data_IF_374867047203
#
_entry.id   IF_374867047203
#
_cell.length_a   1.000
_cell.length_b   1.000
_cell.length_c   1.000
_cell.angle_alpha   90.00
_cell.angle_beta   90.00
_cell.angle_gamma   90.00
#
_symmetry.space_group_name_H-M   'P 1'
#
loop_
_entity.id
_entity.type
_entity.pdbx_description
1 polymer ?
#
# COMPACT_ATOMS: atom_id res chain seq x y z
N UNK A 1 29.62 -1.15 -55.51
CA UNK A 1 30.87 -1.60 -54.67
C UNK A 1 30.17 -1.35 -53.23
N UNK A 2 29.65 -2.50 -52.29
CA UNK A 2 30.66 -2.64 -51.36
C UNK A 2 30.57 -2.09 -49.78
N UNK A 3 30.02 -2.30 -49.19
CA UNK A 3 29.31 -2.84 -47.94
C UNK A 3 30.14 -2.78 -46.67
N UNK A 4 29.00 -2.66 -45.76
CA UNK A 4 29.29 -2.90 -44.08
C UNK A 4 27.98 -2.70 -43.89
N UNK A 5 27.70 -4.15 -43.70
CA UNK A 5 26.33 -4.19 -42.58
C UNK A 5 27.56 -5.15 -41.65
N UNK A 6 27.91 -4.18 -40.22
CA UNK A 6 27.68 -4.88 -38.98
C UNK A 6 27.94 -4.61 -37.77
N UNK A 7 27.27 -5.64 -37.21
CA UNK A 7 26.96 -5.83 -36.19
C UNK A 7 26.24 -5.20 -34.73
N UNK A 8 24.90 -4.94 -34.97
CA UNK A 8 24.22 -4.13 -33.78
C UNK A 8 23.44 -5.69 -33.40
N UNK A 9 24.60 -6.96 -33.04
CA UNK A 9 23.37 -8.18 -32.59
C UNK A 9 24.34 -8.30 -31.23
N UNK A 10 24.94 -7.52 -30.43
CA UNK A 10 25.50 -7.70 -29.10
C UNK A 10 25.51 -6.89 -27.73
N UNK A 11 24.24 -6.91 -27.63
CA UNK A 11 23.98 -5.68 -26.30
C UNK A 11 22.35 -5.92 -25.87
N UNK A 12 22.08 -7.22 -26.03
CA UNK A 12 20.60 -6.95 -25.42
C UNK A 12 20.80 -9.41 -24.93
N UNK A 13 22.34 -9.46 -23.47
CA UNK A 13 21.96 -10.31 -22.75
C UNK A 13 22.29 -9.69 -21.34
N UNK A 14 21.53 -9.68 -19.85
CA UNK A 14 21.32 -9.94 -19.17
C UNK A 14 20.96 -8.56 -18.75
N UNK A 15 19.29 -8.43 -18.75
CA UNK A 15 19.13 -8.02 -17.42
C UNK A 15 17.82 -8.92 -17.30
N UNK A 16 18.67 -9.85 -16.17
CA UNK A 16 18.05 -10.77 -15.83
C UNK A 16 17.21 -9.87 -14.46
N UNK A 17 15.94 -9.42 -15.22
CA UNK A 17 14.79 -9.11 -14.16
C UNK A 17 14.62 -10.21 -13.38
N UNK A 18 15.28 -9.65 -12.11
CA UNK A 18 15.00 -10.26 -10.61
C UNK A 18 13.36 -10.24 -10.59
N UNK A 19 12.41 -11.53 -11.30
CA UNK A 19 10.77 -11.18 -11.03
C UNK A 19 10.70 -11.69 -9.78
N UNK A 20 10.13 -10.69 -9.09
CA UNK A 20 10.06 -10.89 -7.75
C UNK A 20 8.70 -11.67 -7.65
N UNK A 21 8.62 -12.68 -6.78
CA UNK A 21 7.99 -14.08 -6.91
C UNK A 21 6.95 -13.67 -5.79
N UNK A 22 5.71 -13.50 -6.13
CA UNK A 22 5.03 -13.94 -5.29
C UNK A 22 4.77 -15.16 -5.01
N UNK A 23 5.16 -15.95 -3.86
CA UNK A 23 5.06 -17.44 -3.20
C UNK A 23 4.41 -17.99 -2.39
N UNK A 24 2.88 -18.72 -2.72
CA UNK A 24 2.28 -19.29 -1.94
C UNK A 24 3.00 -20.07 -0.81
N UNK A 25 2.47 -19.81 0.58
CA UNK A 25 2.64 -20.49 1.38
C UNK A 25 1.57 -21.27 2.16
N UNK A 26 2.66 -22.40 3.09
CA UNK A 26 1.62 -22.97 3.70
C UNK A 26 1.46 -22.36 4.94
N UNK A 27 -0.05 -21.59 5.28
CA UNK A 27 -0.46 -21.52 6.53
C UNK A 27 0.12 -22.07 8.07
N UNK A 28 0.29 -23.11 7.61
CA UNK A 28 0.46 -23.77 8.78
C UNK A 28 1.87 -23.82 9.26
N UNK A 29 3.03 -23.36 8.51
CA UNK A 29 4.81 -22.96 8.52
C UNK A 29 4.67 -21.65 9.34
N UNK A 30 4.02 -21.30 9.19
CA UNK A 30 3.52 -19.46 9.80
C UNK A 30 3.00 -19.72 11.32
N UNK A 31 3.18 -18.23 11.84
CA UNK A 31 2.65 -17.73 13.36
C UNK A 31 1.00 -17.07 12.62
N UNK A 32 0.37 -17.53 11.57
CA UNK A 32 -0.93 -17.34 11.16
C UNK A 32 -1.58 -18.38 10.97
N UNK A 33 -0.88 -19.60 10.81
CA UNK A 33 -2.00 -21.24 11.11
C UNK A 33 -3.63 -21.06 11.53
N UNK A 34 -3.98 -20.85 12.96
CA UNK A 34 -4.78 -20.51 13.80
C UNK A 34 -6.05 -19.94 13.21
N UNK A 35 -4.89 -18.52 12.91
CA UNK A 35 -5.96 -17.22 12.56
C UNK A 35 -6.27 -17.53 10.91
N UNK A 36 -5.34 -17.56 10.15
CA UNK A 36 -5.39 -18.02 8.93
C UNK A 36 -7.03 -19.25 8.87
N UNK A 37 -7.28 -20.12 9.36
CA UNK A 37 -8.39 -20.79 9.38
C UNK A 37 -9.89 -20.36 9.90
N UNK A 38 -9.52 -19.66 11.13
CA UNK A 38 -10.62 -19.22 11.43
C UNK A 38 -11.27 -18.12 10.60
N UNK A 39 -10.43 -16.94 10.04
CA UNK A 39 -10.54 -16.05 10.00
C UNK A 39 -10.90 -15.79 8.29
N UNK A 40 -10.49 -16.63 7.25
CA UNK A 40 -10.87 -16.96 6.14
C UNK A 40 -12.69 -17.72 5.62
N UNK A 41 -13.21 -18.59 6.84
CA UNK A 41 -14.28 -19.04 7.19
C UNK A 41 -15.40 -17.89 7.72
N UNK A 42 -14.57 -16.44 8.79
CA UNK A 42 -15.42 -15.44 8.79
C UNK A 42 -16.00 -14.57 8.01
N UNK A 43 -17.53 -14.35 8.05
CA UNK A 43 -18.40 -13.55 7.46
C UNK A 43 -17.70 -11.86 7.19
N UNK A 44 -17.02 -11.18 8.37
CA UNK A 44 -16.61 -10.51 8.30
C UNK A 44 -15.21 -10.48 9.51
N UNK A 45 -14.16 -10.92 8.42
CA UNK A 45 -12.55 -11.01 8.87
C UNK A 45 -11.86 -9.80 8.90
N UNK A 46 -12.60 -8.25 8.31
CA UNK A 46 -11.71 -7.34 8.37
C UNK A 46 -11.92 -6.43 9.75
N UNK A 47 -10.55 -5.94 10.43
CA UNK A 47 -10.52 -5.05 11.98
C UNK A 47 -10.14 -3.76 11.48
N UNK A 48 -10.93 -2.77 12.14
CA UNK A 48 -10.54 -1.22 11.81
C UNK A 48 -9.81 -0.75 13.01
N UNK A 49 -8.81 -0.54 12.91
CA UNK A 49 -7.93 0.80 14.20
C UNK A 49 -7.74 1.98 13.84
N UNK A 50 -8.31 2.99 14.69
CA UNK A 50 -7.78 4.22 14.61
C UNK A 50 -6.91 4.98 15.35
N UNK A 51 -6.33 5.58 15.05
CA UNK A 51 -5.44 6.34 15.86
C UNK A 51 -5.08 7.89 15.18
N UNK A 52 -5.06 8.42 16.10
CA UNK A 52 -4.51 10.04 16.17
C UNK A 52 -3.51 10.56 16.44
N UNK A 53 -2.56 10.76 14.89
CA UNK A 53 -1.53 10.68 15.14
C UNK A 53 -0.80 12.49 15.21
N UNK A 54 0.38 12.91 15.83
CA UNK A 54 0.57 13.87 15.79
C UNK A 54 1.48 13.97 14.61
N UNK A 55 1.15 14.81 13.47
CA UNK A 55 1.69 14.88 12.38
C UNK A 55 2.60 16.72 12.15
N UNK A 56 2.60 17.26 12.72
CA UNK A 56 3.16 18.80 13.38
C UNK A 56 4.32 19.07 12.57
N UNK A 57 5.35 17.52 12.32
CA UNK A 57 6.49 17.65 12.12
C UNK A 57 6.57 17.58 10.40
N UNK A 58 5.59 16.57 10.17
CA UNK A 58 5.84 16.17 8.84
C UNK A 58 5.25 17.53 7.68
N UNK A 59 3.80 18.06 8.17
CA UNK A 59 3.11 19.02 8.15
C UNK A 59 4.08 20.35 8.01
N UNK A 60 5.59 20.46 8.77
CA UNK A 60 6.72 21.57 8.81
C UNK A 60 7.17 20.92 7.50
N UNK A 61 7.98 20.16 7.30
CA UNK A 61 8.74 19.42 6.66
C UNK A 61 7.69 19.83 4.94
N UNK A 62 6.74 18.96 5.24
CA UNK A 62 6.25 19.45 3.72
C UNK A 62 6.60 20.67 3.28
N UNK A 63 6.00 22.35 4.24
CA UNK A 63 6.36 23.05 3.76
C UNK A 63 7.19 23.84 3.60
N UNK A 64 8.41 23.48 4.49
CA UNK A 64 9.51 24.01 4.37
C UNK A 64 9.96 22.97 2.95
N UNK A 65 10.00 22.12 2.80
CA UNK A 65 10.50 21.34 1.42
C UNK A 65 9.43 21.63 -0.04
N UNK A 66 8.19 22.21 -0.20
CA UNK A 66 7.76 22.34 -1.04
C UNK A 66 7.05 21.17 -0.97
N UNK A 67 6.60 19.67 -0.98
CA UNK A 67 6.80 18.67 -0.77
C UNK A 67 5.05 18.36 -0.58
N UNK A 68 4.24 17.89 -1.58
CA UNK A 68 3.02 17.50 -1.10
C UNK A 68 2.85 16.34 0.16
N UNK A 69 1.93 17.00 1.58
CA UNK A 69 1.55 16.36 2.39
C UNK A 69 0.91 15.26 1.98
N UNK A 70 0.15 14.86 1.33
CA UNK A 70 -0.49 13.35 1.05
C UNK A 70 0.80 12.40 1.00
N UNK A 71 1.77 13.00 -0.12
CA UNK A 71 2.71 12.17 -1.15
C UNK A 71 3.71 11.72 0.39
N UNK A 72 3.95 12.54 1.34
CA UNK A 72 5.38 12.10 2.67
C UNK A 72 4.36 11.58 3.36
N UNK A 73 3.19 11.39 3.98
CA UNK A 73 2.47 10.73 4.75
C UNK A 73 2.26 9.12 3.53
N UNK A 74 2.05 8.85 2.46
CA UNK A 74 2.62 7.79 1.98
C UNK A 74 3.73 7.14 1.60
N UNK A 75 4.74 8.37 2.05
CA UNK A 75 5.40 7.74 1.91
C UNK A 75 6.40 7.19 3.41
N UNK A 76 5.56 7.93 4.64
CA UNK A 76 5.54 7.27 6.00
C UNK A 76 5.25 5.97 5.97
N UNK A 77 3.90 6.02 5.20
CA UNK A 77 3.17 4.66 5.37
C UNK A 77 3.97 3.73 4.81
N UNK A 78 4.27 4.08 3.34
CA UNK A 78 5.61 2.58 2.92
C UNK A 78 5.98 2.21 3.91
N UNK A 79 7.51 3.32 4.49
CA UNK A 79 8.57 3.09 5.63
C UNK A 79 7.88 2.41 6.79
N UNK A 80 6.83 1.92 7.11
CA UNK A 80 6.21 2.20 8.46
C UNK A 80 6.07 0.29 8.24
N UNK A 81 5.14 0.35 6.87
CA UNK A 81 4.47 -1.35 6.42
C UNK A 81 6.17 -1.97 6.27
N UNK A 82 7.18 -1.45 5.91
CA UNK A 82 8.22 -2.28 5.24
C UNK A 82 9.00 -3.29 6.57
N UNK A 83 8.33 -2.57 7.74
CA UNK A 83 9.55 -2.90 8.96
C UNK A 83 8.40 -4.22 9.81
N UNK A 84 7.43 -4.57 9.07
CA UNK A 84 6.39 -5.18 9.47
C UNK A 84 5.97 -6.75 8.52
N UNK A 85 6.90 -7.90 9.26
CA UNK A 85 6.60 -9.28 8.55
C UNK A 85 5.23 -9.36 8.00
N UNK A 86 4.44 -9.26 8.67
CA UNK A 86 2.84 -9.52 8.43
C UNK A 86 2.29 -8.82 7.09
N UNK A 87 2.97 -7.39 6.73
CA UNK A 87 2.34 -6.78 5.33
C UNK A 87 2.53 -7.49 3.96
N UNK A 88 4.04 -8.45 3.96
CA UNK A 88 4.65 -9.32 3.16
C UNK A 88 3.81 -10.13 2.86
N UNK A 89 2.92 -10.41 3.87
CA UNK A 89 1.76 -11.96 3.37
C UNK A 89 0.42 -11.48 3.72
N UNK A 90 0.09 -12.20 2.76
CA UNK A 90 -1.97 -11.64 2.04
C UNK A 90 -2.39 -12.96 1.73
N UNK A 91 -3.53 -13.31 2.05
CA UNK A 91 -4.47 -14.53 2.21
C UNK A 91 -5.13 -14.23 0.50
N UNK A 92 -5.39 -14.46 0.05
CA UNK A 92 -6.32 -14.54 -1.22
C UNK A 92 -7.28 -15.60 -1.74
N UNK A 93 -8.29 -15.25 -2.63
CA UNK A 93 -9.04 -16.05 -2.89
C UNK A 93 -8.67 -16.56 -4.59
N UNK A 94 -8.30 -18.09 -4.52
CA UNK A 94 -8.02 -18.39 -5.71
C UNK A 94 -8.77 -19.71 -6.27
N UNK A 95 -9.43 -19.67 -7.98
CA UNK A 95 -9.80 -21.07 -7.96
C UNK A 95 -9.07 -22.37 -8.04
N UNK A 96 -9.65 -23.53 -7.28
CA UNK A 96 -9.26 -24.52 -7.21
C UNK A 96 -8.87 -25.16 -7.89
N UNK A 97 -7.62 -25.92 -7.87
CA UNK A 97 -6.96 -26.67 -8.49
C UNK A 97 -7.45 -27.77 -9.52
N UNK A 98 -8.75 -28.38 -8.98
CA UNK A 98 -9.12 -29.56 -9.64
C UNK A 98 -10.30 -28.67 -10.93
N UNK A 99 -10.19 -27.75 -11.19
CA UNK A 99 -11.23 -27.29 -12.37
C UNK A 99 -12.40 -26.84 -12.06
N UNK A 100 -13.17 -26.94 -11.03
CA UNK A 100 -14.43 -26.41 -10.59
C UNK A 100 -14.15 -25.23 -10.62
N UNK A 101 -15.34 -24.13 -10.44
CA UNK A 101 -15.90 -23.17 -9.98
C UNK A 101 -15.88 -22.45 -8.84
N UNK A 102 -14.96 -23.56 -7.88
CA UNK A 102 -14.77 -22.97 -6.41
C UNK A 102 -13.50 -22.27 -6.19
N UNK A 103 -13.83 -21.73 -5.15
CA UNK A 103 -12.62 -20.80 -5.02
C UNK A 103 -12.32 -21.11 -3.15
N UNK A 104 -11.14 -21.16 -3.21
CA UNK A 104 -10.37 -21.33 -2.00
C UNK A 104 -9.45 -20.86 -1.23
N UNK A 105 -9.24 -20.06 -0.52
CA UNK A 105 -8.26 -19.32 0.31
C UNK A 105 -6.64 -19.91 0.47
N UNK A 106 -5.84 -19.01 -0.23
CA UNK A 106 -4.15 -19.58 -0.47
C UNK A 106 -3.66 -18.02 0.32
N UNK A 107 -2.48 -18.28 1.42
CA UNK A 107 -1.94 -17.77 1.55
C UNK A 107 -0.82 -17.41 0.70
N UNK A 108 -0.31 -16.00 0.52
CA UNK A 108 0.74 -15.53 -0.26
C UNK A 108 1.82 -15.09 0.19
N UNK A 109 3.25 -14.46 0.34
CA UNK A 109 4.21 -14.20 0.45
C UNK A 109 4.97 -12.99 -0.34
N UNK A 110 5.31 -12.14 -0.56
CA UNK A 110 5.63 -11.42 -1.57
C UNK A 110 7.23 -10.86 -0.94
N UNK A 111 7.33 -9.79 -1.84
CA UNK A 111 9.33 -9.56 -1.12
C UNK A 111 8.84 -8.11 -1.61
N UNK A 112 7.83 -7.61 -2.07
CA UNK A 112 7.91 -5.77 -2.11
C UNK A 112 6.27 -5.88 -1.95
N UNK A 113 6.05 -4.04 -1.70
CA UNK A 113 4.83 -3.39 -1.10
C UNK A 113 5.09 -2.68 -2.47
N UNK A 114 3.69 -2.12 -3.07
CA UNK A 114 3.42 -0.74 -3.19
C UNK A 114 2.30 0.03 -2.39
N UNK A 115 1.84 1.45 -2.44
CA UNK A 115 1.15 2.12 -1.91
C UNK A 115 0.43 2.28 -3.24
N UNK A 116 -1.05 1.63 -3.05
CA UNK A 116 -1.83 2.45 -3.73
C UNK A 116 -2.69 4.39 -3.49
N UNK A 117 -2.12 5.04 -4.45
CA UNK A 117 -3.12 6.49 -4.39
C UNK A 117 -3.84 6.26 -5.37
N UNK A 118 -5.20 6.89 -4.71
CA UNK A 118 -6.38 7.69 -5.63
C UNK A 118 -6.22 8.98 -5.62
N UNK A 119 -6.69 9.74 -7.35
CA UNK A 119 -6.41 10.81 -7.81
C UNK A 119 -7.99 10.85 -8.62
N UNK A 120 -8.32 12.29 -8.27
CA UNK A 120 -9.10 13.06 -9.28
C UNK A 120 -9.02 12.81 -10.78
N UNK A 121 -9.30 12.97 -11.66
CA UNK A 121 -9.10 12.55 -13.27
C UNK A 121 -9.49 13.62 -13.81
N UNK A 122 -9.12 14.34 -15.53
CA UNK A 122 -9.58 15.54 -15.75
C UNK A 122 -11.31 15.33 -16.25
N UNK A 123 -11.62 13.76 -16.02
CA UNK A 123 -13.21 13.77 -16.85
C UNK A 123 -14.04 13.60 -15.49
N UNK A 124 -13.82 13.74 -14.00
CA UNK A 124 -14.63 14.11 -13.18
C UNK A 124 -14.32 12.77 -12.31
N UNK A 125 -13.72 11.36 -13.16
CA UNK A 125 -13.84 10.18 -11.78
C UNK A 125 -12.71 10.56 -11.24
N UNK A 126 -12.59 9.01 -10.79
CA UNK A 126 -11.12 8.77 -10.11
C UNK A 126 -9.80 8.21 -11.11
N UNK A 127 -8.79 7.70 -11.01
CA UNK A 127 -8.34 6.55 -11.04
C UNK A 127 -7.23 6.50 -9.79
N UNK A 128 -6.71 5.18 -10.49
CA UNK A 128 -5.74 4.53 -9.23
C UNK A 128 -4.32 4.11 -9.59
N UNK A 129 -3.02 4.87 -9.00
CA UNK A 129 -2.01 4.19 -8.73
C UNK A 129 -1.26 3.37 -8.04
N UNK A 130 -0.09 1.99 -8.56
CA UNK A 130 0.57 1.46 -7.36
C UNK A 130 1.52 1.94 -7.32
N UNK A 131 2.25 3.40 -6.28
CA UNK A 131 3.45 3.66 -6.04
C UNK A 131 4.31 2.46 -5.16
N UNK A 132 5.57 1.94 -5.89
CA UNK A 132 6.57 0.99 -5.35
C UNK A 132 6.79 2.13 -4.23
N UNK A 133 7.37 1.55 -2.88
CA UNK A 133 7.94 1.57 -1.53
C UNK A 133 9.05 1.89 -1.94
N UNK A 134 10.16 3.17 -1.34
CA UNK A 134 11.20 3.42 -1.14
C UNK A 134 11.28 3.72 -0.04
N UNK A 135 12.74 3.29 0.42
CA UNK A 135 13.51 4.11 1.74
C UNK A 135 14.28 5.54 1.18
N UNK A 136 14.47 5.89 0.03
CA UNK A 136 14.75 7.08 -0.47
C UNK A 136 13.49 7.68 -0.45
N UNK A 137 13.56 9.08 -0.10
CA UNK A 137 12.53 10.29 -0.28
C UNK A 137 12.38 10.93 -1.59
N UNK A 138 13.62 10.76 -2.46
CA UNK A 138 13.34 11.36 -3.71
C UNK A 138 12.54 10.83 -4.81
N UNK A 139 13.13 9.56 -4.71
CA UNK A 139 12.69 8.49 -5.81
C UNK A 139 11.36 8.05 -5.73
N UNK A 140 10.71 8.08 -4.24
CA UNK A 140 9.41 8.03 -3.92
C UNK A 140 8.59 9.22 -4.62
N UNK A 141 9.14 10.22 -4.19
CA UNK A 141 8.22 11.65 -4.68
C UNK A 141 8.26 11.26 -5.99
N UNK A 142 9.79 11.41 -6.73
CA UNK A 142 9.66 11.27 -8.09
C UNK A 142 8.64 10.53 -8.92
N UNK A 143 8.25 9.46 -8.54
CA UNK A 143 7.68 8.33 -8.69
C UNK A 143 5.77 8.65 -8.29
N UNK A 144 5.40 9.04 -7.36
CA UNK A 144 4.07 9.23 -6.41
C UNK A 144 3.99 10.63 -7.59
N UNK A 145 4.65 12.13 -8.04
CA UNK A 145 3.99 13.29 -8.83
C UNK A 145 3.75 12.49 -9.97
N UNK A 146 5.03 11.35 -10.61
CA UNK A 146 4.60 11.38 -12.25
C UNK A 146 3.90 10.18 -12.03
N UNK A 147 3.12 9.23 -11.48
CA UNK A 147 2.20 8.45 -11.45
C UNK A 147 0.88 8.81 -11.44
N UNK A 148 0.76 9.93 -10.11
CA UNK A 148 -0.59 10.77 -9.75
C UNK A 148 -0.75 11.65 -10.96
N UNK A 149 0.56 11.93 -11.94
CA UNK A 149 -0.18 13.12 -12.82
C UNK A 149 -0.57 12.06 -14.00
N UNK A 150 0.04 11.26 -14.23
CA UNK A 150 -0.20 10.06 -15.46
C UNK A 150 -1.60 9.83 -15.52
N UNK A 151 -1.93 9.13 -14.14
CA UNK A 151 -3.47 8.80 -14.19
C UNK A 151 -4.17 10.09 -14.02
N UNK A 152 -4.10 10.76 -13.63
CA UNK A 152 -4.56 12.09 -13.76
C UNK A 152 -5.85 12.12 -15.45
N UNK A 153 -4.17 12.36 -15.79
CA UNK A 153 -4.12 13.03 -17.58
C UNK A 153 -4.65 11.84 -18.46
N UNK A 154 -4.15 10.38 -18.05
CA UNK A 154 -5.11 9.68 -19.11
C UNK A 154 -6.07 9.25 -18.69
N UNK A 155 -6.82 9.09 -17.36
CA UNK A 155 -7.98 8.66 -17.28
C UNK A 155 -7.61 6.90 -17.08
N UNK A 156 -6.54 6.29 -16.57
CA UNK A 156 -6.46 5.05 -16.84
C UNK A 156 -5.37 4.72 -15.48
N UNK A 157 -5.69 3.22 -15.06
CA UNK A 157 -4.92 2.89 -14.03
C UNK A 157 -3.86 2.26 -13.94
N UNK A 158 -2.71 2.60 -13.34
CA UNK A 158 -1.11 1.86 -13.28
C UNK A 158 -1.37 1.13 -12.11
N UNK A 159 -1.98 -0.20 -12.05
CA UNK A 159 -1.46 -1.01 -11.13
C UNK A 159 -0.58 -1.87 -10.74
N UNK A 160 -0.21 -2.83 -10.12
CA UNK A 160 1.13 -3.53 -10.07
C UNK A 160 0.94 -4.71 -8.90
N UNK A 161 0.17 -5.24 -10.27
CA UNK A 161 -0.09 -6.98 -9.43
C UNK A 161 1.39 -7.83 -8.80
N UNK A 162 1.91 -7.93 -9.28
CA UNK A 162 3.36 -8.61 -8.20
C UNK A 162 3.53 -8.23 -6.86
N UNK A 163 2.94 -6.98 -6.62
CA UNK A 163 3.28 -6.22 -4.88
C UNK A 163 2.12 -6.32 -3.97
N UNK A 164 2.23 -6.63 -2.54
CA UNK A 164 0.99 -6.10 -1.71
C UNK A 164 0.81 -5.14 -1.65
N UNK A 165 -0.72 -4.84 -2.28
CA UNK A 165 -0.72 -2.87 -2.18
C UNK A 165 -1.63 -2.96 -1.06
N UNK A 166 -0.75 -1.45 -0.59
CA UNK A 166 -1.58 -0.91 0.70
C UNK A 166 -2.36 0.18 0.29
N UNK A 167 -3.24 -0.21 0.72
CA UNK A 167 -4.70 0.96 -0.42
C UNK A 167 -4.32 2.40 0.53
N UNK A 168 -4.45 3.42 -0.23
CA UNK A 168 -4.64 4.59 0.58
C UNK A 168 -6.29 5.35 0.17
N UNK A 169 -6.46 6.35 1.22
CA UNK A 169 -7.73 7.13 0.65
C UNK A 169 -7.60 8.49 1.77
N UNK A 170 -7.68 9.79 1.02
CA UNK A 170 -7.55 10.84 1.43
C UNK A 170 -8.71 11.74 1.37
N UNK A 171 -9.87 11.85 2.15
CA UNK A 171 -10.90 12.70 1.62
C UNK A 171 -10.33 14.13 2.86
N UNK A 172 -9.54 14.68 2.17
CA UNK A 172 -8.95 16.10 1.93
C UNK A 172 -10.08 17.38 2.48
N UNK A 173 -11.44 17.12 2.04
CA UNK A 173 -12.63 18.35 2.26
C UNK A 173 -13.14 18.37 3.55
N UNK A 174 -13.08 17.66 4.27
CA UNK A 174 -13.25 17.46 5.98
C UNK A 174 -12.83 16.71 6.59
N UNK A 175 -12.27 17.43 7.98
CA UNK A 175 -11.77 16.62 9.13
C UNK A 175 -12.95 15.00 9.71
N UNK A 176 -12.24 14.44 9.94
CA UNK A 176 -12.97 13.05 10.40
C UNK A 176 -12.09 12.84 11.13
N UNK A 177 -13.01 11.85 12.66
CA UNK A 177 -12.44 11.26 13.54
C UNK A 177 -12.36 9.73 13.29
N UNK A 178 -12.81 9.21 12.26
CA UNK A 178 -12.23 7.72 11.81
C UNK A 178 -13.19 7.32 10.51
N UNK A 179 -12.99 6.80 10.04
CA UNK A 179 -13.73 5.98 8.48
C UNK A 179 -13.81 4.27 8.69
N UNK A 180 -14.67 3.75 9.06
CA UNK A 180 -14.71 2.42 8.70
C UNK A 180 -15.43 1.30 7.27
N UNK A 181 -14.27 1.41 6.69
CA UNK A 181 -14.60 0.28 4.61
C UNK A 181 -15.51 -0.55 5.18
N UNK A 182 -17.08 -0.88 4.60
CA UNK A 182 -17.57 -2.11 4.30
C UNK A 182 -16.40 -3.02 3.56
N UNK A 183 -16.72 -4.35 3.86
CA UNK A 183 -16.10 -5.52 3.63
C UNK A 183 -16.90 -5.90 2.44
N UNK A 184 -16.90 -5.78 1.17
CA UNK A 184 -17.28 -6.55 -0.04
C UNK A 184 -17.13 -7.86 -0.47
N UNK A 185 -16.11 -8.44 0.23
CA UNK A 185 -15.16 -9.90 -0.18
C UNK A 185 -13.88 -10.00 -1.14
N UNK A 186 -14.26 -8.79 -1.76
CA UNK A 186 -12.79 -8.65 -3.04
C UNK A 186 -11.69 -7.96 -2.56
N UNK A 187 -12.08 -6.58 -1.63
CA UNK A 187 -10.95 -6.06 -1.09
C UNK A 187 -10.41 -6.54 -0.14
N UNK A 188 -9.58 -7.15 0.38
CA UNK A 188 -8.64 -7.55 1.50
C UNK A 188 -7.24 -7.45 1.46
N UNK A 189 -6.98 -6.23 1.24
CA UNK A 189 -5.49 -5.52 1.13
C UNK A 189 -5.29 -4.71 2.34
N UNK A 190 -4.60 -4.70 3.14
CA UNK A 190 -4.26 -3.53 4.29
C UNK A 190 -4.55 -2.16 3.41
N UNK A 191 -5.32 -1.53 4.20
CA UNK A 191 -5.91 -0.26 3.74
C UNK A 191 -6.07 1.44 5.00
N UNK A 192 -5.63 2.22 4.65
CA UNK A 192 -5.62 3.12 5.70
C UNK A 192 -6.12 4.30 5.09
N UNK A 193 -7.57 5.56 5.91
CA UNK A 193 -8.18 6.28 4.90
C UNK A 193 -7.69 7.72 6.47
N UNK A 194 -8.01 8.53 5.80
CA UNK A 194 -8.21 9.55 6.22
C UNK A 194 -8.78 10.77 6.14
N UNK A 195 -8.98 11.95 6.76
CA UNK A 195 -9.60 13.53 6.27
C UNK A 195 -8.50 14.14 6.61
N UNK A 196 -8.73 15.41 6.28
CA UNK A 196 -8.01 16.63 6.71
C UNK A 196 -7.78 17.05 8.11
N UNK A 197 -6.31 17.37 8.45
CA UNK A 197 -5.81 17.45 9.56
C UNK A 197 -5.88 18.69 10.66
N UNK A 198 -6.92 18.46 11.73
CA UNK A 198 -6.35 19.39 12.74
C UNK A 198 -5.40 20.12 13.21
N UNK A 199 -5.75 21.55 12.73
CA UNK A 199 -4.94 22.53 13.11
C UNK A 199 -4.91 23.11 14.46
N UNK A 200 -4.50 22.50 15.67
CA UNK A 200 -4.41 22.99 17.57
C UNK A 200 -3.68 24.13 17.06
N UNK A 201 -3.07 24.41 18.51
CA UNK A 201 -2.51 25.55 18.76
C UNK A 201 -1.20 25.20 19.09
N UNK A 202 -0.82 24.16 19.74
CA UNK A 202 0.42 23.45 20.02
C UNK A 202 0.88 22.16 18.49
N UNK A 203 -0.06 21.31 18.60
CA UNK A 203 -0.02 20.67 17.31
C UNK A 203 -0.74 20.55 16.29
N UNK A 204 -0.60 19.77 15.45
CA UNK A 204 -1.73 19.47 14.51
C UNK A 204 -1.70 17.93 14.26
N UNK A 205 -2.99 17.45 14.30
CA UNK A 205 -3.20 16.15 14.63
C UNK A 205 -4.03 15.35 13.84
N UNK A 206 -3.71 14.07 13.04
CA UNK A 206 -4.34 13.59 12.30
C UNK A 206 -5.23 11.76 12.38
N UNK A 207 -6.60 11.86 12.49
CA UNK A 207 -6.89 10.54 12.78
C UNK A 207 -6.70 9.84 11.39
N UNK A 208 -6.27 8.54 11.53
CA UNK A 208 -5.93 7.67 10.36
C UNK A 208 -6.55 6.52 10.99
N UNK A 209 -7.77 5.77 10.26
CA UNK A 209 -8.16 4.54 9.77
C UNK A 209 -7.14 3.89 9.31
N UNK A 210 -7.06 2.90 9.76
CA UNK A 210 -6.09 1.75 9.52
C UNK A 210 -6.85 0.65 9.13
N UNK A 211 -7.86 -0.53 8.14
CA UNK A 211 -8.09 -1.73 7.89
C UNK A 211 -7.29 -2.68 7.44
N UNK A 212 -7.49 -3.97 8.25
CA UNK A 212 -6.79 -5.08 7.82
C UNK A 212 -7.74 -6.47 7.81
N UNK A 213 -7.28 -7.31 7.03
CA UNK A 213 -7.71 -8.82 7.29
C UNK A 213 -6.97 -9.24 8.31
N UNK A 214 -7.79 -10.16 9.06
CA UNK A 214 -7.25 -10.81 10.55
C UNK A 214 -6.47 -12.28 10.59
N UNK A 215 -6.84 -12.60 9.33
CA UNK A 215 -5.77 -13.39 8.92
C UNK A 215 -4.37 -12.87 8.67
N UNK A 216 -4.17 -12.01 7.85
CA UNK A 216 -3.13 -11.22 7.84
C UNK A 216 -2.32 -11.09 9.14
N UNK A 217 -3.09 -10.47 9.65
CA UNK A 217 -2.46 -9.72 11.15
C UNK A 217 -3.22 -9.84 12.52
N UNK A 218 -2.55 -9.85 13.55
CA UNK A 218 -3.54 -9.57 14.81
C UNK A 218 -3.40 -8.29 15.32
N UNK A 219 -4.24 -7.76 15.97
CA UNK A 219 -4.22 -6.51 17.00
C UNK A 219 -2.70 -5.96 17.45
N UNK A 220 -2.15 -6.78 17.71
CA UNK A 220 -0.64 -6.52 18.35
C UNK A 220 0.43 -6.28 17.27
N UNK A 221 0.29 -6.80 15.64
CA UNK A 221 0.82 -6.10 14.70
C UNK A 221 0.68 -4.61 14.20
N UNK A 222 -0.70 -4.39 14.23
CA UNK A 222 -1.34 -3.37 13.91
C UNK A 222 -0.92 -2.43 15.04
N UNK A 223 -1.26 -2.62 16.26
CA UNK A 223 -0.56 -1.67 17.31
C UNK A 223 1.46 -1.62 16.82
N UNK A 224 2.00 -2.72 16.35
CA UNK A 224 3.58 -2.34 16.64
C UNK A 224 3.47 -1.67 15.00
N UNK A 225 2.68 -1.64 13.98
CA UNK A 225 2.67 -0.84 12.33
C UNK A 225 2.63 0.69 13.06
N UNK A 226 1.07 0.94 13.23
CA UNK A 226 0.89 2.58 14.10
C UNK A 226 1.69 2.94 15.44
N UNK A 227 2.48 2.29 15.91
CA UNK A 227 3.51 2.82 16.42
C UNK A 227 4.83 3.25 15.50
N UNK A 228 5.27 2.49 14.96
CA UNK A 228 6.40 2.76 14.00
C UNK A 228 5.79 3.70 12.83
N UNK A 229 4.90 4.11 12.75
CA UNK A 229 4.66 4.99 11.68
C UNK A 229 4.40 6.47 12.82
N UNK A 230 3.74 6.38 13.76
CA UNK A 230 3.97 7.34 14.27
C UNK A 230 5.46 7.89 14.84
N UNK A 231 6.73 7.20 14.98
CA UNK A 231 8.02 7.29 15.39
C UNK A 231 8.92 7.80 13.45
N UNK A 232 8.38 7.25 12.61
CA UNK A 232 8.57 7.76 11.12
C UNK A 232 8.30 9.03 10.95
N UNK A 233 7.04 9.61 11.08
CA UNK A 233 6.28 10.59 11.47
C UNK A 233 7.64 12.03 12.09
N UNK A 234 8.05 11.24 13.08
CA UNK A 234 8.75 12.20 13.85
C UNK A 234 10.08 12.51 13.59
N UNK A 235 10.36 11.32 12.77
CA UNK A 235 12.03 11.25 12.29
C UNK A 235 12.25 12.02 11.07
N UNK A 236 11.07 12.29 10.81
CA UNK A 236 11.65 12.79 8.70
C UNK A 236 11.86 14.45 8.67
#
# INVERSE_FOLDING_TARGET
MFGCLGNFAYLCKSLQTNKTMKQEINPKDTNRAIAFELWTKSSMPMVTLTKTFDVTRLRKVSRKRGLKFNMLLCWCIGRAVSKIDEFYMLPQRQPTDDGTSEMEWKLYKYDRMAINVIADNVKGGLSFCDVAVSDDLETFNANYMHLTETITQTCQDILDDEAVIVGTSAVTGTELDSIVNQYSGIFINPFLAWGRYHKGWLKTTLPISFQFHHAQMDGKHAARFLEELQRIIHSI
#
